data_IF_182806129735
#
_entry.id   IF_182806129735
#
_cell.length_a   1.000
_cell.length_b   1.000
_cell.length_c   1.000
_cell.angle_alpha   90.00
_cell.angle_beta   90.00
_cell.angle_gamma   90.00
#
_symmetry.space_group_name_H-M   'P 1'
#
loop_
_entity.id
_entity.type
_entity.pdbx_description
1 polymer ?
#
# COMPACT_ATOMS: atom_id res chain seq x y z
N UNK A 1 0.99 -30.87 -11.08
CA UNK A 1 0.71 -29.70 -11.21
C UNK A 1 0.71 -28.94 -9.95
N UNK A 2 1.80 -28.45 -9.58
CA UNK A 2 2.27 -27.34 -8.13
C UNK A 2 1.39 -26.47 -7.61
N UNK A 3 0.34 -26.70 -7.16
CA UNK A 3 -0.78 -25.33 -7.06
C UNK A 3 0.12 -24.54 -5.71
N UNK A 4 0.12 -23.36 -6.86
CA UNK A 4 1.41 -22.52 -5.52
C UNK A 4 0.33 -22.03 -4.82
N UNK A 5 0.81 -22.27 -3.54
CA UNK A 5 0.30 -21.80 -2.40
C UNK A 5 -0.17 -20.15 -2.09
N UNK A 6 -1.17 -18.98 -2.27
CA UNK A 6 -1.14 -17.90 -1.79
C UNK A 6 -0.68 -17.66 -1.24
N UNK A 7 -0.07 -18.32 0.29
CA UNK A 7 0.82 -18.20 1.06
C UNK A 7 2.55 -17.57 0.22
N UNK A 8 2.73 -18.85 -0.31
CA UNK A 8 4.04 -18.56 -1.54
C UNK A 8 4.09 -17.43 -2.27
N UNK A 9 3.24 -16.79 -2.97
CA UNK A 9 3.03 -15.83 -3.65
C UNK A 9 2.96 -15.07 -2.78
N UNK A 10 2.31 -14.67 -1.58
CA UNK A 10 2.61 -13.40 -0.85
C UNK A 10 4.05 -12.99 -0.66
N UNK A 11 4.84 -14.40 -0.14
CA UNK A 11 6.15 -14.17 0.29
C UNK A 11 7.07 -14.01 -0.56
N UNK A 12 6.95 -14.37 -1.86
CA UNK A 12 7.54 -13.82 -3.21
C UNK A 12 7.05 -12.85 -3.55
N UNK A 13 6.59 -12.53 -3.29
CA UNK A 13 5.71 -10.87 -3.79
C UNK A 13 6.37 -10.36 -3.02
N UNK A 14 6.45 -9.86 -1.73
CA UNK A 14 7.45 -9.21 -0.90
C UNK A 14 8.70 -9.10 -0.67
N UNK A 15 9.16 -10.36 -1.17
CA UNK A 15 10.61 -10.52 -1.61
C UNK A 15 10.92 -9.83 -2.74
N UNK A 16 10.13 -9.78 -3.81
CA UNK A 16 10.32 -8.73 -5.15
C UNK A 16 10.19 -7.33 -5.04
N UNK A 17 9.55 -7.23 -3.99
CA UNK A 17 9.01 -5.88 -3.77
C UNK A 17 10.32 -4.90 -2.58
N UNK A 18 10.66 -5.91 -1.82
CA UNK A 18 12.31 -5.36 -1.08
C UNK A 18 13.49 -5.17 -2.06
N UNK A 19 13.57 -6.24 -3.09
CA UNK A 19 14.43 -5.88 -4.25
C UNK A 19 14.20 -4.89 -5.22
N UNK A 20 13.31 -4.37 -5.31
CA UNK A 20 12.88 -3.20 -5.85
C UNK A 20 12.16 -3.43 -7.59
N UNK A 21 12.04 -4.95 -7.54
CA UNK A 21 11.16 -5.75 -8.57
C UNK A 21 10.06 -5.60 -8.60
N UNK A 22 9.35 -4.50 -8.68
CA UNK A 22 7.87 -4.08 -8.82
C UNK A 22 6.85 -5.22 -9.40
N UNK A 23 7.79 -4.85 -10.61
CA UNK A 23 6.64 -5.52 -11.75
C UNK A 23 6.52 -7.55 -11.20
N UNK A 24 7.63 -7.83 -10.43
CA UNK A 24 7.67 -9.46 -10.58
C UNK A 24 6.60 -9.44 -9.03
N UNK A 25 6.61 -8.18 -8.16
CA UNK A 25 5.83 -7.81 -7.20
C UNK A 25 4.46 -8.02 -7.18
N UNK A 26 4.10 -7.38 -8.14
CA UNK A 26 2.66 -7.17 -8.89
C UNK A 26 2.17 -8.61 -9.46
N UNK A 27 3.01 -9.23 -9.81
CA UNK A 27 2.22 -10.86 -10.50
C UNK A 27 1.92 -11.39 -9.41
N UNK A 28 3.23 -11.64 -8.54
CA UNK A 28 2.65 -12.22 -7.05
C UNK A 28 1.83 -12.22 -6.08
N UNK A 29 1.58 -10.75 -6.14
CA UNK A 29 0.51 -10.51 -5.22
C UNK A 29 -0.68 -10.66 -6.42
N UNK A 30 -0.65 -10.37 -7.19
CA UNK A 30 -1.97 -10.56 -8.58
C UNK A 30 -2.29 -12.02 -8.42
N UNK A 31 -1.35 -13.10 -8.31
CA UNK A 31 -1.93 -14.56 -7.91
C UNK A 31 -2.00 -14.43 -7.12
N UNK A 32 -1.78 -14.00 -5.83
CA UNK A 32 -2.27 -14.61 -4.18
C UNK A 32 -3.99 -13.70 -4.19
N UNK A 33 -4.16 -12.49 -4.83
CA UNK A 33 -5.35 -12.31 -5.06
C UNK A 33 -6.30 -12.92 -5.44
N UNK A 34 -6.11 -13.22 -6.74
CA UNK A 34 -6.63 -14.15 -7.71
C UNK A 34 -6.88 -15.81 -6.94
N UNK A 35 -6.09 -16.48 -5.96
CA UNK A 35 -6.69 -17.33 -5.37
C UNK A 35 -7.11 -17.28 -3.94
N UNK A 36 -6.92 -16.04 -3.31
CA UNK A 36 -7.56 -15.62 -2.06
C UNK A 36 -7.97 -14.29 -2.06
N UNK A 37 -9.34 -13.95 -2.72
CA UNK A 37 -9.87 -12.84 -2.76
C UNK A 37 -9.90 -12.17 -1.38
N UNK A 38 -9.82 -12.67 -0.16
CA UNK A 38 -10.19 -12.21 0.50
C UNK A 38 -9.36 -11.76 1.96
N UNK A 39 -7.68 -11.79 0.97
CA UNK A 39 -6.90 -11.87 1.92
C UNK A 39 -6.42 -10.62 2.02
N UNK A 40 -6.25 -9.61 2.70
CA UNK A 40 -6.28 -8.10 2.91
C UNK A 40 -4.66 -7.70 2.79
N UNK A 41 -4.13 -9.05 2.89
CA UNK A 41 -2.25 -8.57 2.76
C UNK A 41 -1.74 -8.43 1.34
N UNK A 42 -2.39 -9.20 0.79
CA UNK A 42 -1.78 -9.48 -0.50
C UNK A 42 -2.50 -8.10 -1.70
N UNK A 43 -3.82 -7.97 -1.01
CA UNK A 43 -4.04 -6.40 -1.97
C UNK A 43 -3.63 -5.43 -1.40
N UNK A 44 -3.02 -5.32 -0.56
CA UNK A 44 -2.10 -4.08 0.51
C UNK A 44 -0.76 -4.50 -0.42
N UNK A 45 -0.01 -5.59 -0.47
CA UNK A 45 1.49 -5.47 -1.79
C UNK A 45 0.96 -5.28 -2.96
N UNK A 46 -0.34 -5.86 -3.12
CA UNK A 46 -0.67 -5.62 -5.05
C UNK A 46 -0.73 -3.98 -4.91
N UNK A 47 -1.33 -2.97 -4.06
CA UNK A 47 -1.43 -1.61 -4.36
C UNK A 47 -0.05 -0.87 -3.98
N UNK A 48 0.37 -1.40 -2.94
CA UNK A 48 2.23 -0.92 -2.89
C UNK A 48 3.13 -1.09 -3.89
N UNK A 49 2.75 -2.07 -4.96
CA UNK A 49 3.41 -2.05 -6.09
C UNK A 49 2.71 -1.66 -6.95
N UNK A 50 1.53 -1.27 -7.67
CA UNK A 50 1.13 -0.32 -8.18
C UNK A 50 1.77 1.06 -7.88
N UNK A 51 1.41 1.29 -6.93
CA UNK A 51 2.36 2.76 -6.56
C UNK A 51 3.57 2.87 -6.75
N UNK A 52 4.79 1.65 -7.32
CA UNK A 52 5.83 2.13 -6.96
C UNK A 52 5.83 1.60 -8.49
N UNK A 53 5.41 0.86 -9.44
CA UNK A 53 4.91 0.79 -10.98
C UNK A 53 3.89 2.55 -11.29
N UNK A 54 3.48 3.81 -10.35
CA UNK A 54 2.98 4.65 -10.75
C UNK A 54 1.72 4.56 -11.46
N UNK A 55 1.00 3.29 -11.17
CA UNK A 55 -0.45 3.17 -11.57
C UNK A 55 -1.46 3.23 -10.39
N UNK A 56 -1.45 4.29 -10.25
CA UNK A 56 -2.60 4.59 -8.97
C UNK A 56 -3.53 4.55 -9.05
N UNK A 57 -4.25 4.47 -10.24
CA UNK A 57 -5.84 3.79 -10.44
C UNK A 57 -5.96 2.74 -10.36
N UNK A 58 -5.04 1.99 -9.85
CA UNK A 58 -5.27 0.31 -9.71
C UNK A 58 -4.56 0.55 -8.93
N UNK A 59 -3.95 0.99 -7.69
CA UNK A 59 -3.11 1.26 -6.35
C UNK A 59 -4.36 1.46 -5.93
N UNK A 60 -5.45 2.43 -6.00
CA UNK A 60 -6.21 2.84 -5.25
C UNK A 60 -7.62 1.48 -5.67
N UNK A 61 -7.63 0.67 -6.18
CA UNK A 61 -8.86 0.22 -6.06
C UNK A 61 -8.65 -1.66 -5.29
N UNK A 62 -6.91 -1.29 -5.23
CA UNK A 62 -6.73 -2.37 -4.62
C UNK A 62 -6.66 -1.94 -3.13
N UNK A 63 -6.19 -0.83 -2.50
CA UNK A 63 -6.88 -0.33 -1.64
C UNK A 63 -8.37 -0.43 -1.30
N UNK A 64 -8.99 0.27 -1.90
CA UNK A 64 -10.54 -0.07 -2.09
C UNK A 64 -10.56 -1.49 -1.20
N UNK A 65 -9.83 -2.83 -1.82
CA UNK A 65 -10.43 -4.47 -1.63
C UNK A 65 -10.00 -4.60 -0.45
N UNK A 66 -8.82 -4.09 -0.05
CA UNK A 66 -8.11 -4.11 1.68
C UNK A 66 -9.24 -3.61 2.63
N UNK A 67 -9.34 -2.80 2.42
CA UNK A 67 -10.52 -1.22 3.31
C UNK A 67 -11.44 -2.46 3.19
N UNK A 68 -12.54 -2.95 2.40
CA UNK A 68 -13.37 -3.64 2.30
C UNK A 68 -12.96 -4.69 3.85
N UNK A 69 -12.15 -5.72 3.06
CA UNK A 69 -12.06 -6.81 4.35
C UNK A 69 -11.43 -6.68 5.32
N UNK A 70 -10.47 -5.86 6.07
CA UNK A 70 -10.17 -5.34 7.61
C UNK A 70 -10.38 -4.08 8.27
N UNK A 71 -11.40 -2.84 7.24
CA UNK A 71 -11.79 -1.81 7.41
C UNK A 71 -10.31 -0.90 7.07
N UNK A 72 -10.56 0.59 7.78
CA UNK A 72 -9.53 1.42 7.91
C UNK A 72 -8.47 1.29 9.03
N UNK A 73 -7.66 0.19 8.52
CA UNK A 73 -6.47 -0.32 9.70
C UNK A 73 -5.50 1.07 9.86
N UNK A 74 -4.76 1.42 10.88
CA UNK A 74 -3.47 2.62 10.77
C UNK A 74 -2.66 2.38 9.69
N UNK A 75 -2.48 0.81 9.16
CA UNK A 75 -1.48 0.34 8.18
C UNK A 75 -1.93 0.70 7.14
N UNK A 76 -3.29 -0.12 6.54
CA UNK A 76 -3.70 0.80 5.68
C UNK A 76 -3.73 2.03 4.76
N UNK A 77 -4.36 2.63 6.13
CA UNK A 77 -4.13 4.17 6.07
C UNK A 77 -2.96 4.87 5.65
N UNK A 78 -2.04 4.01 6.26
CA UNK A 78 -0.62 5.04 6.43
C UNK A 78 0.04 4.52 5.06
N UNK A 79 -0.25 3.08 4.39
CA UNK A 79 0.13 3.01 2.78
C UNK A 79 -0.39 3.72 1.88
N UNK A 80 -1.57 3.70 2.34
CA UNK A 80 -2.34 4.56 1.23
C UNK A 80 -2.44 6.17 1.40
N UNK A 81 -1.92 6.73 2.52
CA UNK A 81 -1.17 8.39 2.57
C UNK A 81 -0.46 8.04 1.76
N UNK A 82 0.57 7.24 1.78
CA UNK A 82 2.09 7.85 1.21
C UNK A 82 1.56 6.96 -0.09
N UNK A 83 0.90 6.62 -0.79
CA UNK A 83 0.46 6.23 -1.91
C UNK A 83 0.00 7.35 -2.93
N UNK A 84 -0.84 8.59 -1.91
CA UNK A 84 -1.16 9.95 -2.55
C UNK A 84 -0.11 10.72 -1.90
N UNK A 85 0.67 10.78 -1.26
CA UNK A 85 2.46 11.53 -1.41
C UNK A 85 3.28 10.87 -2.61
N UNK A 86 3.34 9.83 -3.35
CA UNK A 86 3.58 9.69 -4.64
C UNK A 86 3.63 9.82 -5.56
N UNK A 87 1.75 10.59 -5.49
CA UNK A 87 1.29 10.83 -7.02
C UNK A 87 1.19 12.93 -6.81
N UNK A 88 1.56 13.28 -5.85
CA UNK A 88 1.68 14.78 -5.72
C UNK A 88 -0.23 14.85 -4.98
N UNK A 89 -1.10 14.19 -4.66
CA UNK A 89 -2.41 14.29 -4.04
C UNK A 89 -2.29 14.85 -2.30
N UNK A 90 -1.36 15.76 -1.96
CA UNK A 90 -0.94 16.35 -0.70
C UNK A 90 -2.30 16.66 0.18
N UNK A 91 -3.37 16.80 -0.25
CA UNK A 91 -4.51 17.46 0.21
C UNK A 91 -5.25 15.36 1.01
N UNK A 92 -5.12 14.92 -0.23
CA UNK A 92 -5.92 12.99 0.35
C UNK A 92 -4.58 12.68 1.26
N UNK A 93 -3.34 12.49 1.18
CA UNK A 93 -2.24 12.13 2.36
C UNK A 93 -2.52 12.82 3.29
N UNK A 94 -2.97 14.04 3.18
CA UNK A 94 -2.85 15.02 5.02
C UNK A 94 -4.35 13.88 5.76
N UNK A 95 -5.18 14.32 4.92
CA UNK A 95 -5.92 13.39 5.54
C UNK A 95 -6.37 12.27 6.21
N UNK A 96 -5.71 11.28 5.19
CA UNK A 96 -5.14 9.94 5.22
C UNK A 96 -4.42 9.63 6.01
N UNK A 97 -3.21 10.25 6.44
CA UNK A 97 -2.41 10.09 7.19
C UNK A 97 -2.73 10.83 9.04
N UNK A 98 -3.31 11.60 8.85
CA UNK A 98 -4.31 12.33 9.90
C UNK A 98 -5.17 11.16 11.12
N UNK A 99 -6.11 10.29 10.01
CA UNK A 99 -6.76 9.08 10.43
C UNK A 99 -5.91 8.06 10.82
N UNK A 100 -4.95 7.76 10.16
CA UNK A 100 -4.00 6.80 10.58
C UNK A 100 -3.17 7.28 11.97
N UNK A 101 -3.20 8.59 11.96
CA UNK A 101 -2.11 9.10 13.64
C UNK A 101 -2.96 9.02 14.26
N UNK A 102 -4.51 9.39 14.36
CA UNK A 102 -5.28 9.31 15.03
C UNK A 102 -6.04 7.62 16.06
N UNK A 103 -5.56 7.11 14.94
CA UNK A 103 -5.44 5.67 15.52
C UNK A 103 -4.85 4.58 16.06
N UNK A 104 -3.07 5.39 15.61
CA UNK A 104 -1.96 5.02 16.53
C UNK A 104 -1.25 6.07 16.22
N UNK A 105 -1.00 7.00 17.63
CA UNK A 105 -0.51 8.06 17.54
C UNK A 105 0.80 7.84 17.77
N UNK A 106 1.53 6.84 18.72
CA UNK A 106 3.06 6.54 19.12
C UNK A 106 3.69 5.68 17.65
N UNK A 107 2.67 5.11 16.24
CA UNK A 107 3.60 4.79 15.06
C UNK A 107 4.11 5.63 14.82
N UNK A 108 5.60 5.38 14.54
CA UNK A 108 7.12 6.26 13.99
C UNK A 108 6.22 6.43 12.54
N UNK A 109 6.52 5.28 11.93
CA UNK A 109 6.02 4.56 10.55
C UNK A 109 5.08 5.77 9.95
N UNK A 110 3.96 6.17 10.17
CA UNK A 110 2.76 7.36 10.34
C UNK A 110 3.59 8.65 10.61
N UNK A 111 4.31 8.77 11.42
CA UNK A 111 4.94 10.20 11.82
C UNK A 111 5.94 10.32 10.73
N UNK A 112 6.83 9.12 10.06
CA UNK A 112 7.88 9.36 9.07
C UNK A 112 6.73 9.92 7.61
N UNK A 113 5.73 9.02 7.26
CA UNK A 113 5.04 9.85 6.31
C UNK A 113 4.63 10.68 6.20
N UNK A 114 4.21 11.30 7.22
CA UNK A 114 3.59 12.73 8.07
C UNK A 114 4.68 14.20 7.53
N UNK A 115 5.66 13.80 7.93
CA UNK A 115 7.04 14.32 8.16
C UNK A 115 7.28 14.66 6.76
N UNK A 116 7.49 13.11 5.80
CA UNK A 116 8.00 13.41 4.23
C UNK A 116 6.57 13.76 3.89
N UNK A 117 5.19 14.10 3.46
CA UNK A 117 4.53 14.84 3.45
C UNK A 117 4.52 16.27 3.92
N UNK A 118 4.91 16.42 4.87
CA UNK A 118 5.31 18.53 4.77
C UNK A 118 6.43 19.00 4.03
N UNK A 119 7.38 17.96 4.34
CA UNK A 119 8.90 18.03 3.59
C UNK A 119 8.53 18.26 1.94
N UNK A 120 7.72 17.73 1.38
CA UNK A 120 6.93 17.15 -0.26
C UNK A 120 5.46 18.68 -0.31
N UNK A 121 5.09 18.79 0.55
CA UNK A 121 4.57 20.35 0.38
C UNK A 121 5.97 21.14 0.38
N UNK A 122 6.47 22.03 1.12
CA UNK A 122 7.55 22.55 1.18
C UNK A 122 8.16 22.95 -0.03
N UNK A 123 8.65 21.89 -0.81
CA UNK A 123 9.47 21.51 -1.86
C UNK A 123 8.58 21.64 -3.33
N UNK A 124 7.35 21.92 -3.30
CA UNK A 124 6.20 22.01 -4.55
C UNK A 124 6.00 23.61 -4.45
N UNK A 125 6.68 24.36 -3.70
CA UNK A 125 6.05 25.94 -3.99
C UNK A 125 7.39 26.47 -4.22
#
# INVERSE_FOLDING_TARGET
MTGNNPADDIKLGKKHYREQNFGLAERHFRRAVEASPRNAEAWMGLAASYDKLRRFDLADRAYKQAFSIVGPTPELLNNHGYSYILRGDYKSARVTLAQAKAKAPNNKYIQNNIDLLDDSIRNAR
#
